data_IF_364053791433
#
_entry.id   IF_364053791433
#
_cell.length_a   1.000
_cell.length_b   1.000
_cell.length_c   1.000
_cell.angle_alpha   90.00
_cell.angle_beta   90.00
_cell.angle_gamma   90.00
#
_symmetry.space_group_name_H-M   'P 1'
#
loop_
_entity.id
_entity.type
_entity.pdbx_description
1 polymer ?
#
# COMPACT_ATOMS: atom_id res chain seq x y z
N UNK A 1 -62.57 -20.20 -16.07
CA UNK A 1 -61.56 -19.95 -15.14
C UNK A 1 -60.12 -20.94 -15.26
N UNK A 2 -59.29 -20.17 -16.22
CA UNK A 2 -57.89 -21.04 -16.24
C UNK A 2 -56.56 -20.21 -15.20
N UNK A 3 -56.64 -20.94 -14.25
CA UNK A 3 -55.65 -20.20 -13.41
C UNK A 3 -54.56 -20.01 -14.01
N UNK A 4 -54.07 -19.08 -14.57
CA UNK A 4 -52.88 -18.44 -14.84
C UNK A 4 -51.39 -19.22 -13.83
N UNK A 5 -51.43 -20.13 -13.75
CA UNK A 5 -49.64 -20.56 -13.29
C UNK A 5 -48.97 -19.56 -13.71
N UNK A 6 -48.56 -19.13 -12.62
CA UNK A 6 -47.58 -18.31 -12.77
C UNK A 6 -46.19 -19.12 -12.39
N UNK A 7 -45.85 -19.20 -14.21
CA UNK A 7 -44.35 -20.60 -14.11
C UNK A 7 -43.49 -19.10 -12.87
N UNK A 8 -42.61 -20.47 -11.91
CA UNK A 8 -41.74 -20.07 -10.88
C UNK A 8 -40.55 -20.16 -12.22
N UNK A 9 -40.25 -18.98 -12.42
CA UNK A 9 -38.89 -18.70 -12.77
C UNK A 9 -37.86 -19.48 -12.07
N UNK A 10 -36.99 -20.07 -13.00
CA UNK A 10 -36.17 -21.06 -12.46
C UNK A 10 -34.99 -20.70 -13.35
N UNK A 11 -33.56 -21.38 -13.13
CA UNK A 11 -32.45 -21.32 -13.96
C UNK A 11 -32.63 -22.30 -15.32
N UNK A 12 -32.86 -23.36 -14.81
CA UNK A 12 -33.18 -24.12 -16.15
C UNK A 12 -34.60 -23.36 -16.96
N UNK A 13 -35.60 -22.95 -16.39
CA UNK A 13 -36.85 -22.98 -17.28
C UNK A 13 -36.07 -21.65 -18.30
N UNK A 14 -35.45 -20.73 -17.72
CA UNK A 14 -34.66 -19.40 -18.30
C UNK A 14 -33.79 -19.77 -19.21
N UNK A 15 -32.60 -20.61 -19.31
CA UNK A 15 -31.77 -21.21 -20.13
C UNK A 15 -32.87 -22.23 -21.10
N UNK A 16 -33.98 -23.25 -21.02
CA UNK A 16 -34.42 -23.54 -22.09
C UNK A 16 -35.38 -22.71 -23.05
N UNK A 17 -35.55 -21.21 -22.31
CA UNK A 17 -36.33 -20.34 -22.53
C UNK A 17 -35.22 -19.87 -24.35
N UNK A 18 -34.23 -19.55 -23.70
CA UNK A 18 -33.44 -19.04 -24.65
C UNK A 18 -32.35 -20.06 -25.62
N UNK A 19 -32.57 -21.24 -25.62
CA UNK A 19 -32.47 -22.23 -26.23
C UNK A 19 -33.27 -22.84 -27.24
N UNK A 20 -34.38 -22.26 -27.55
CA UNK A 20 -35.59 -22.26 -28.28
C UNK A 20 -36.15 -21.51 -28.76
N UNK A 21 -35.42 -19.89 -28.62
CA UNK A 21 -35.43 -18.94 -28.95
C UNK A 21 -34.01 -18.85 -30.07
N UNK A 22 -33.09 -19.10 -29.85
CA UNK A 22 -32.08 -19.07 -30.78
C UNK A 22 -31.94 -20.46 -31.67
N UNK A 23 -32.90 -21.57 -31.22
CA UNK A 23 -32.18 -22.55 -31.98
C UNK A 23 -31.26 -23.64 -31.76
N UNK A 24 -31.00 -23.32 -30.30
CA UNK A 24 -29.67 -24.27 -30.25
C UNK A 24 -30.22 -25.44 -29.43
N UNK A 25 -28.87 -26.27 -30.20
CA UNK A 25 -28.88 -27.63 -29.75
C UNK A 25 -28.09 -27.75 -28.56
N UNK A 26 -27.73 -28.91 -27.71
CA UNK A 26 -26.74 -28.88 -26.71
C UNK A 26 -25.58 -29.14 -27.20
N UNK A 27 -25.87 -29.88 -28.30
CA UNK A 27 -24.00 -30.26 -29.20
C UNK A 27 -23.33 -28.60 -29.09
N UNK A 28 -24.51 -27.94 -30.30
CA UNK A 28 -23.96 -26.52 -30.15
C UNK A 28 -23.39 -25.67 -29.34
N UNK A 29 -24.53 -25.85 -28.37
CA UNK A 29 -23.82 -25.29 -26.54
C UNK A 29 -22.70 -25.78 -25.92
N UNK A 30 -22.51 -26.92 -26.24
CA UNK A 30 -21.24 -26.90 -25.79
C UNK A 30 -20.22 -26.79 -26.41
N UNK A 31 -20.36 -26.63 -27.75
CA UNK A 31 -19.37 -25.99 -28.53
C UNK A 31 -19.01 -24.27 -28.06
N UNK A 32 -19.91 -23.54 -27.88
CA UNK A 32 -20.16 -22.02 -27.83
C UNK A 32 -19.58 -22.19 -25.92
N UNK A 33 -20.20 -23.06 -24.92
CA UNK A 33 -19.56 -22.14 -23.62
C UNK A 33 -18.40 -23.38 -23.66
N UNK A 34 -17.60 -24.33 -23.68
CA UNK A 34 -16.85 -25.31 -23.91
C UNK A 34 -17.16 -26.07 -22.52
N UNK A 35 -18.49 -26.51 -22.76
CA UNK A 35 -18.76 -27.06 -21.57
C UNK A 35 -19.12 -28.70 -21.80
N UNK A 36 -18.70 -29.77 -21.85
CA UNK A 36 -18.97 -30.88 -21.94
C UNK A 36 -20.61 -31.13 -21.93
N UNK A 37 -21.00 -31.62 -23.34
CA UNK A 37 -22.30 -31.91 -23.62
C UNK A 37 -23.74 -32.78 -22.67
N UNK A 38 -22.47 -34.25 -21.92
CA UNK A 38 -23.07 -34.88 -21.28
C UNK A 38 -23.14 -34.07 -19.47
N UNK A 39 -22.36 -33.31 -19.58
CA UNK A 39 -22.18 -32.40 -18.66
C UNK A 39 -23.83 -31.49 -18.64
N UNK A 40 -23.73 -30.56 -19.57
CA UNK A 40 -25.22 -29.94 -19.64
C UNK A 40 -26.31 -30.58 -20.08
N UNK A 41 -26.57 -31.91 -20.26
CA UNK A 41 -27.52 -32.13 -20.65
C UNK A 41 -27.91 -33.07 -18.95
N UNK A 42 -26.88 -33.28 -18.34
CA UNK A 42 -27.27 -33.43 -16.42
C UNK A 42 -27.64 -32.21 -16.03
N UNK A 43 -27.33 -30.65 -16.42
CA UNK A 43 -27.85 -29.79 -15.75
C UNK A 43 -28.73 -29.55 -16.04
N UNK A 44 -29.54 -29.51 -17.22
CA UNK A 44 -30.40 -29.63 -17.58
C UNK A 44 -31.73 -30.17 -18.01
N UNK A 45 -31.46 -31.72 -18.24
CA UNK A 45 -32.28 -32.87 -18.20
C UNK A 45 -32.32 -33.74 -17.34
N UNK A 46 -31.73 -33.89 -16.18
CA UNK A 46 -31.96 -34.69 -15.25
C UNK A 46 -32.93 -34.54 -14.43
N UNK A 47 -32.99 -36.08 -13.86
CA UNK A 47 -33.83 -35.58 -12.73
C UNK A 47 -33.32 -36.96 -11.10
N UNK A 48 -33.16 -35.90 -10.41
CA UNK A 48 -33.07 -34.68 -9.71
C UNK A 48 -31.89 -33.92 -10.58
N UNK A 49 -31.90 -32.85 -10.96
CA UNK A 49 -31.24 -31.97 -11.88
C UNK A 49 -29.89 -31.80 -10.87
N UNK A 50 -28.76 -31.72 -12.07
CA UNK A 50 -27.50 -31.54 -11.46
C UNK A 50 -27.13 -30.01 -11.04
N UNK A 51 -26.37 -30.03 -10.21
CA UNK A 51 -26.35 -28.28 -9.35
C UNK A 51 -25.31 -27.85 -10.73
N UNK A 52 -25.89 -26.47 -10.92
CA UNK A 52 -24.91 -25.58 -11.50
C UNK A 52 -24.11 -24.90 -10.76
N UNK A 53 -22.92 -24.54 -11.54
CA UNK A 53 -21.54 -23.67 -10.39
C UNK A 53 -21.64 -22.37 -11.28
N UNK A 54 -21.40 -21.39 -11.09
CA UNK A 54 -21.43 -19.73 -11.17
C UNK A 54 -20.55 -19.30 -12.32
N UNK A 55 -19.59 -20.48 -12.41
CA UNK A 55 -18.66 -20.44 -13.88
C UNK A 55 -19.41 -21.30 -15.30
N UNK A 56 -20.50 -22.19 -14.51
CA UNK A 56 -21.34 -22.52 -15.95
C UNK A 56 -22.51 -21.36 -16.20
N UNK A 57 -23.05 -20.77 -15.65
CA UNK A 57 -23.44 -19.19 -15.79
C UNK A 57 -23.05 -18.32 -16.36
N UNK A 58 -21.84 -18.24 -16.22
CA UNK A 58 -20.73 -17.22 -16.98
C UNK A 58 -21.17 -17.62 -17.95
N UNK A 59 -20.42 -18.59 -18.69
CA UNK A 59 -20.09 -19.61 -19.87
C UNK A 59 -21.32 -19.46 -20.54
N UNK A 60 -22.73 -19.68 -19.61
CA UNK A 60 -23.69 -19.58 -20.53
C UNK A 60 -24.50 -18.35 -21.10
N UNK A 61 -24.45 -17.08 -19.98
CA UNK A 61 -24.19 -15.41 -20.07
C UNK A 61 -23.61 -15.23 -21.54
N UNK A 62 -22.06 -15.44 -21.95
CA UNK A 62 -21.29 -15.76 -22.74
C UNK A 62 -22.22 -16.21 -24.08
N UNK A 63 -22.21 -17.22 -24.50
CA UNK A 63 -22.85 -18.04 -25.07
C UNK A 63 -24.12 -17.67 -25.52
N UNK A 64 -24.98 -16.99 -24.88
CA UNK A 64 -26.15 -16.09 -25.09
C UNK A 64 -26.37 -14.81 -25.20
N UNK A 65 -24.89 -14.36 -25.35
CA UNK A 65 -24.59 -12.95 -25.59
C UNK A 65 -25.13 -12.11 -24.63
N UNK A 66 -25.23 -12.47 -23.34
CA UNK A 66 -26.17 -11.83 -22.16
C UNK A 66 -24.97 -11.36 -21.45
N UNK A 67 -25.41 -9.96 -20.85
CA UNK A 67 -24.76 -9.34 -19.73
C UNK A 67 -24.02 -10.19 -18.53
N UNK A 68 -22.71 -10.33 -18.15
CA UNK A 68 -22.36 -10.50 -16.84
C UNK A 68 -22.99 -10.52 -15.66
N UNK A 69 -23.55 -12.03 -14.71
CA UNK A 69 -24.57 -11.72 -14.04
C UNK A 69 -25.80 -12.32 -14.20
N UNK A 70 -26.39 -11.92 -15.46
CA UNK A 70 -27.80 -12.15 -16.27
C UNK A 70 -28.43 -13.34 -15.55
N UNK A 71 -27.91 -14.45 -15.03
CA UNK A 71 -28.56 -15.46 -14.13
C UNK A 71 -28.59 -15.01 -12.97
N UNK A 72 -28.04 -14.51 -11.90
CA UNK A 72 -27.23 -14.69 -10.77
C UNK A 72 -28.26 -14.67 -9.73
N UNK A 73 -29.78 -13.42 -10.37
CA UNK A 73 -30.92 -13.59 -9.26
C UNK A 73 -31.64 -15.25 -8.72
N UNK A 74 -31.51 -16.07 -9.78
CA UNK A 74 -31.73 -17.51 -9.89
C UNK A 74 -31.13 -18.50 -9.32
N UNK A 75 -29.62 -17.63 -9.03
CA UNK A 75 -28.59 -18.69 -8.84
C UNK A 75 -28.91 -18.99 -6.83
N UNK A 76 -29.54 -17.99 -6.06
CA UNK A 76 -29.73 -18.10 -4.51
C UNK A 76 -30.12 -19.75 -4.63
N UNK A 77 -31.10 -20.18 -5.33
CA UNK A 77 -31.75 -21.74 -5.18
C UNK A 77 -30.36 -22.48 -4.94
N UNK A 78 -29.39 -22.75 -5.97
CA UNK A 78 -28.48 -23.63 -6.05
C UNK A 78 -27.42 -23.42 -4.51
N UNK A 79 -27.47 -22.27 -4.07
CA UNK A 79 -27.00 -22.01 -2.67
C UNK A 79 -27.33 -22.43 -1.37
N UNK A 80 -28.46 -22.41 -1.68
CA UNK A 80 -29.14 -22.95 -0.03
C UNK A 80 -29.90 -24.58 -0.49
N UNK A 81 -29.41 -25.59 -0.48
CA UNK A 81 -30.11 -27.16 -0.17
C UNK A 81 -30.73 -27.52 0.82
N UNK A 82 -31.89 -27.85 1.12
CA UNK A 82 -32.68 -28.79 2.26
C UNK A 82 -32.59 -27.50 3.24
N UNK A 83 -32.16 -25.83 2.98
CA UNK A 83 -32.16 -24.89 4.32
C UNK A 83 -30.84 -25.08 4.83
N UNK A 84 -29.94 -25.37 4.24
CA UNK A 84 -28.03 -25.93 4.00
C UNK A 84 -27.34 -25.19 3.44
N UNK A 85 -26.78 -24.52 4.15
CA UNK A 85 -25.91 -23.33 2.89
C UNK A 85 -24.60 -24.16 2.39
N UNK A 86 -24.47 -24.24 0.76
CA UNK A 86 -23.47 -24.73 0.00
C UNK A 86 -22.22 -23.91 0.18
N UNK A 87 -21.25 -24.00 1.38
CA UNK A 87 -20.23 -22.99 0.86
C UNK A 87 -19.06 -23.40 -0.35
N UNK A 88 -19.13 -24.49 -0.98
CA UNK A 88 -18.76 -24.81 -2.37
C UNK A 88 -19.09 -23.89 -3.41
N UNK A 89 -20.65 -23.14 -2.78
CA UNK A 89 -21.42 -22.77 -4.34
C UNK A 89 -21.35 -21.30 -4.03
N UNK A 90 -21.64 -21.06 -2.29
CA UNK A 90 -21.86 -19.42 -1.95
C UNK A 90 -20.73 -18.93 -1.70
N UNK A 91 -19.42 -19.62 -1.87
CA UNK A 91 -18.10 -18.67 -1.92
C UNK A 91 -17.66 -18.17 -3.43
N UNK A 92 -18.10 -18.53 -4.41
CA UNK A 92 -17.60 -18.93 -5.37
C UNK A 92 -18.44 -17.43 -6.30
N UNK A 93 -19.76 -18.21 -5.54
CA UNK A 93 -20.74 -16.84 -6.01
C UNK A 93 -20.73 -15.24 -5.42
N UNK A 94 -20.32 -15.17 -4.44
CA UNK A 94 -20.48 -13.94 -3.50
C UNK A 94 -18.48 -13.38 -4.21
N UNK A 95 -17.93 -14.02 -4.15
CA UNK A 95 -16.42 -13.44 -4.79
C UNK A 95 -17.01 -13.13 -6.37
N UNK A 96 -17.63 -13.70 -7.05
CA UNK A 96 -17.75 -13.01 -8.29
C UNK A 96 -18.65 -12.30 -8.64
N UNK A 97 -19.84 -11.78 -7.48
CA UNK A 97 -20.51 -10.99 -7.67
C UNK A 97 -20.10 -10.00 -7.10
N UNK A 98 -19.01 -10.13 -6.20
CA UNK A 98 -18.09 -8.42 -5.81
C UNK A 98 -17.19 -8.12 -7.01
N UNK A 99 -16.40 -9.14 -7.94
CA UNK A 99 -15.95 -8.79 -9.07
C UNK A 99 -16.30 -7.86 -9.89
N UNK A 100 -17.99 -8.27 -10.41
CA UNK A 100 -18.86 -7.79 -11.40
C UNK A 100 -19.59 -6.79 -10.54
N UNK A 101 -19.71 -6.62 -9.74
CA UNK A 101 -20.22 -5.12 -8.96
C UNK A 101 -21.91 -5.68 -8.41
N UNK A 102 -22.34 -6.48 -8.66
CA UNK A 102 -23.84 -7.25 -8.97
C UNK A 102 -24.15 -7.82 -7.07
N UNK A 103 -24.30 -6.02 -6.39
CA UNK A 103 -24.41 -5.84 -4.65
C UNK A 103 -25.72 -6.61 -4.25
N UNK A 104 -26.44 -6.38 -5.35
CA UNK A 104 -27.91 -7.23 -4.85
C UNK A 104 -27.89 -8.45 -4.43
N UNK A 105 -26.97 -9.03 -5.37
CA UNK A 105 -27.21 -10.45 -5.39
C UNK A 105 -26.40 -10.90 -3.97
N UNK A 106 -25.28 -9.93 -3.45
CA UNK A 106 -24.69 -10.03 -2.10
C UNK A 106 -25.24 -9.87 -0.91
N UNK A 107 -26.18 -8.87 -0.92
CA UNK A 107 -27.36 -8.32 -0.27
C UNK A 107 -28.42 -9.42 0.21
N UNK A 108 -28.65 -10.27 -1.12
CA UNK A 108 -29.52 -11.30 -1.15
C UNK A 108 -29.20 -12.03 0.17
N UNK A 109 -27.73 -12.80 -0.33
CA UNK A 109 -26.99 -14.04 0.34
C UNK A 109 -26.75 -13.99 1.54
N UNK A 110 -25.72 -12.46 1.31
CA UNK A 110 -25.22 -12.03 2.84
C UNK A 110 -26.06 -11.97 3.96
N UNK A 111 -28.03 -11.68 3.65
CA UNK A 111 -28.65 -11.26 4.75
C UNK A 111 -29.69 -12.73 5.66
N UNK A 112 -29.43 -14.03 4.30
CA UNK A 112 -29.77 -15.17 4.70
C UNK A 112 -28.64 -16.09 5.79
N UNK A 113 -27.02 -15.48 5.14
CA UNK A 113 -25.55 -15.84 5.92
C UNK A 113 -26.02 -15.68 7.05
N UNK A 114 -26.54 -14.11 7.76
CA UNK A 114 -26.31 -13.76 8.87
C UNK A 114 -27.42 -14.18 10.09
N UNK A 115 -28.23 -14.92 9.40
CA UNK A 115 -29.88 -16.01 9.98
C UNK A 115 -28.83 -16.81 11.05
N UNK A 116 -27.58 -17.51 10.95
CA UNK A 116 -26.50 -18.26 11.29
C UNK A 116 -25.12 -17.94 12.16
N UNK A 117 -24.38 -17.78 12.98
CA UNK A 117 -23.29 -17.44 13.33
C UNK A 117 -22.50 -18.00 12.45
N UNK A 118 -22.59 -19.70 12.48
CA UNK A 118 -21.75 -20.46 11.91
C UNK A 118 -21.45 -20.09 10.54
N UNK A 119 -22.00 -19.15 9.72
CA UNK A 119 -21.77 -18.76 8.21
C UNK A 119 -20.94 -17.71 8.21
N UNK A 120 -20.43 -16.98 9.20
CA UNK A 120 -19.44 -15.88 9.26
C UNK A 120 -18.34 -16.89 9.12
N UNK A 121 -18.17 -18.02 8.88
CA UNK A 121 -16.62 -18.80 8.05
C UNK A 121 -16.29 -18.54 6.83
N UNK A 122 -18.38 -18.41 6.40
CA UNK A 122 -18.18 -18.28 4.67
C UNK A 122 -17.83 -16.94 4.70
N UNK A 123 -18.57 -15.67 5.08
CA UNK A 123 -17.87 -14.25 4.44
C UNK A 123 -16.58 -14.22 4.58
N UNK A 124 -15.90 -14.51 6.00
CA UNK A 124 -14.01 -14.66 6.07
C UNK A 124 -13.56 -15.49 4.98
N UNK A 125 -14.02 -16.21 4.28
CA UNK A 125 -13.20 -17.24 3.41
C UNK A 125 -13.73 -16.16 2.06
N UNK A 126 -14.68 -15.85 1.73
CA UNK A 126 -14.98 -14.89 0.40
C UNK A 126 -14.39 -13.50 0.66
N UNK A 127 -13.96 -13.03 1.92
CA UNK A 127 -12.78 -11.96 2.11
C UNK A 127 -11.45 -12.44 2.06
N UNK A 128 -10.86 -13.51 2.29
CA UNK A 128 -9.43 -13.90 1.89
C UNK A 128 -9.33 -14.41 0.51
N UNK A 129 -10.57 -14.76 -0.14
CA UNK A 129 -10.47 -15.17 -1.84
C UNK A 129 -9.91 -13.68 -2.48
N UNK A 130 -10.91 -12.71 -1.92
CA UNK A 130 -11.18 -11.44 -2.81
C UNK A 130 -9.52 -10.89 -2.23
N UNK A 131 -8.95 -10.71 -1.57
CA UNK A 131 -7.63 -10.15 -0.73
C UNK A 131 -6.71 -10.63 -1.01
N UNK A 132 -6.32 -11.68 -1.48
CA UNK A 132 -5.34 -12.82 -1.93
C UNK A 132 -5.55 -12.78 -3.36
N UNK A 133 -6.64 -12.63 -4.50
CA UNK A 133 -6.89 -12.31 -5.76
C UNK A 133 -6.47 -10.51 -5.85
N UNK A 134 -6.07 -9.59 -4.78
CA UNK A 134 -5.99 -8.63 -5.34
C UNK A 134 -6.87 -7.48 -5.05
N UNK A 135 -8.23 -8.48 -4.85
CA UNK A 135 -9.32 -7.26 -4.86
C UNK A 135 -9.79 -6.70 -3.93
N UNK A 136 -8.70 -5.92 -3.38
CA UNK A 136 -8.83 -5.21 -1.90
C UNK A 136 -10.17 -4.52 -1.43
N UNK A 137 -10.41 -3.94 -2.27
CA UNK A 137 -11.59 -2.78 -2.49
C UNK A 137 -13.07 -3.48 -1.97
N UNK A 138 -13.18 -4.62 -3.07
CA UNK A 138 -14.05 -5.43 -2.92
C UNK A 138 -14.33 -6.65 -1.52
N UNK A 139 -12.97 -7.13 -0.63
CA UNK A 139 -12.74 -7.63 -0.01
C UNK A 139 -13.56 -6.98 1.53
N UNK A 140 -12.99 -5.72 1.92
CA UNK A 140 -13.60 -4.35 2.77
C UNK A 140 -14.53 -4.88 3.33
N UNK A 141 -15.97 -5.12 2.77
CA UNK A 141 -16.89 -5.24 2.86
C UNK A 141 -17.09 -6.25 3.76
N UNK A 142 -16.61 -7.68 3.16
CA UNK A 142 -16.89 -9.30 3.27
C UNK A 142 -16.08 -9.04 5.24
N UNK A 143 -14.66 -8.45 5.06
CA UNK A 143 -14.35 -8.26 6.83
C UNK A 143 -15.01 -7.22 7.56
N UNK A 144 -15.89 -6.40 7.22
CA UNK A 144 -16.57 -5.48 7.80
C UNK A 144 -17.72 -6.52 8.40
N UNK A 145 -18.09 -7.30 7.69
CA UNK A 145 -19.59 -7.93 8.34
C UNK A 145 -19.10 -9.20 8.78
N UNK A 146 -17.69 -9.97 8.65
CA UNK A 146 -17.22 -11.14 9.88
C UNK A 146 -16.88 -10.48 11.56
N UNK A 147 -16.41 -8.66 11.32
CA UNK A 147 -16.42 -8.51 12.46
C UNK A 147 -17.78 -7.54 13.14
N UNK A 148 -18.61 -7.41 11.81
CA UNK A 148 -19.85 -6.95 13.07
C UNK A 148 -20.63 -7.78 13.41
N UNK A 149 -20.47 -9.43 13.00
CA UNK A 149 -21.20 -10.76 13.03
C UNK A 149 -20.41 -11.51 14.66
N UNK A 150 -19.42 -10.83 14.62
CA UNK A 150 -18.78 -11.92 15.19
C UNK A 150 -18.17 -10.99 16.92
N UNK A 151 -19.05 -11.01 17.43
CA UNK A 151 -18.51 -10.39 18.76
C UNK A 151 -17.61 -10.87 19.89
N UNK A 152 -17.23 -12.04 19.43
CA UNK A 152 -16.14 -12.46 20.06
C UNK A 152 -14.61 -12.28 19.77
N UNK A 153 -14.15 -11.05 20.13
CA UNK A 153 -12.60 -10.22 20.10
C UNK A 153 -11.79 -11.44 20.38
N UNK A 154 -12.07 -12.94 20.40
CA UNK A 154 -10.87 -13.62 20.81
C UNK A 154 -10.90 -14.60 19.91
N UNK A 155 -11.92 -15.12 18.82
CA UNK A 155 -11.74 -15.87 17.65
C UNK A 155 -10.69 -15.28 16.73
N UNK A 156 -10.02 -16.47 15.85
CA UNK A 156 -8.45 -15.46 15.50
C UNK A 156 -9.62 -15.31 14.47
N UNK A 157 -10.11 -15.62 13.29
CA UNK A 157 -11.17 -14.71 12.37
C UNK A 157 -11.17 -13.70 12.46
N UNK A 158 -11.39 -13.12 13.31
CA UNK A 158 -12.47 -12.04 13.98
C UNK A 158 -10.93 -10.86 13.81
N UNK A 159 -9.74 -11.35 14.56
CA UNK A 159 -8.93 -10.04 14.88
C UNK A 159 -7.92 -10.65 13.29
N UNK A 160 -7.81 -11.61 12.92
CA UNK A 160 -7.38 -11.74 10.95
C UNK A 160 -7.90 -10.99 10.34
N UNK A 161 -9.79 -10.44 10.30
CA UNK A 161 -10.21 -9.63 9.87
C UNK A 161 -10.01 -8.64 10.03
N UNK A 162 -9.74 -7.77 11.23
CA UNK A 162 -9.31 -6.62 11.40
C UNK A 162 -7.91 -6.29 10.68
N UNK A 163 -7.12 -6.91 11.08
CA UNK A 163 -5.85 -6.71 10.25
C UNK A 163 -5.90 -6.95 8.79
N UNK A 164 -6.93 -7.75 8.26
CA UNK A 164 -7.12 -7.25 6.57
C UNK A 164 -7.47 -6.18 6.17
N UNK A 165 -8.31 -6.24 7.34
CA UNK A 165 -9.35 -4.74 6.60
C UNK A 165 -8.26 -3.36 6.84
N UNK A 166 -7.57 -3.75 8.08
CA UNK A 166 -6.61 -2.27 7.97
C UNK A 166 -5.91 -2.06 6.57
N UNK A 167 -5.10 -3.37 6.37
CA UNK A 167 -3.84 -3.40 5.05
C UNK A 167 -5.30 -3.52 3.97
N UNK A 168 -6.22 -3.20 3.52
CA UNK A 168 -7.15 -3.12 2.51
C UNK A 168 -7.89 -1.70 2.30
N UNK A 169 -8.02 -1.13 3.44
CA UNK A 169 -7.80 0.73 3.81
C UNK A 169 -6.99 1.53 3.52
N UNK A 170 -5.61 0.95 3.21
CA UNK A 170 -4.78 1.43 2.87
C UNK A 170 -4.27 2.31 1.67
N UNK A 171 -4.27 3.69 1.50
CA UNK A 171 -4.46 4.32 0.29
C UNK A 171 -3.80 5.54 0.71
N UNK A 172 -3.97 6.92 -0.19
CA UNK A 172 -3.07 8.49 -0.45
C UNK A 172 -4.20 9.04 0.68
N UNK A 173 -5.20 8.50 1.53
CA UNK A 173 -6.08 9.43 2.46
C UNK A 173 -5.52 9.28 3.79
N UNK A 174 -4.45 10.59 4.04
CA UNK A 174 -4.32 10.48 5.07
C UNK A 174 -4.97 10.20 6.41
N UNK A 175 -6.02 10.72 6.58
CA UNK A 175 -7.17 10.61 7.59
C UNK A 175 -7.73 9.33 7.60
N UNK A 176 -8.01 8.68 6.67
CA UNK A 176 -8.14 7.43 6.24
C UNK A 176 -7.28 6.36 7.04
N UNK A 177 -6.10 6.69 6.60
CA UNK A 177 -4.87 5.50 7.00
C UNK A 177 -4.99 5.51 8.65
N UNK A 178 -5.09 6.88 8.92
CA UNK A 178 -5.12 7.12 10.35
C UNK A 178 -5.70 6.46 11.12
N UNK A 179 -7.24 6.69 10.88
CA UNK A 179 -8.19 5.90 11.15
C UNK A 179 -8.29 4.30 11.53
N UNK A 180 -7.99 3.54 10.14
CA UNK A 180 -7.21 2.09 10.07
C UNK A 180 -6.56 1.67 10.98
N UNK A 181 -5.21 2.31 11.07
CA UNK A 181 -4.47 2.43 12.54
C UNK A 181 -5.18 2.14 13.69
N UNK A 182 -6.23 3.55 14.19
CA UNK A 182 -6.65 3.78 15.54
C UNK A 182 -7.79 2.35 15.47
N UNK A 183 -8.63 1.54 14.74
CA UNK A 183 -9.41 0.80 14.59
C UNK A 183 -8.81 -0.62 14.57
N UNK A 184 -6.97 -1.08 14.16
CA UNK A 184 -6.78 -2.16 14.34
C UNK A 184 -5.94 -2.11 15.12
N UNK A 185 -4.80 -0.74 16.26
CA UNK A 185 -4.05 -1.39 17.11
C UNK A 185 -4.24 -1.97 18.37
N UNK A 186 -5.85 -1.63 18.94
CA UNK A 186 -6.00 -2.38 20.27
C UNK A 186 -6.06 -3.82 20.10
N UNK A 187 -5.71 -4.77 18.60
CA UNK A 187 -6.13 -6.42 18.09
C UNK A 187 -4.73 -6.71 18.19
N UNK A 188 -3.84 -6.28 17.44
CA UNK A 188 -2.40 -6.54 17.51
C UNK A 188 -1.54 -7.27 17.43
N UNK A 189 -1.66 -7.56 19.50
CA UNK A 189 -1.00 -7.75 20.25
C UNK A 189 -2.01 -9.54 20.08
N UNK A 190 -2.80 -9.65 19.67
CA UNK A 190 -3.66 -11.20 19.43
C UNK A 190 -3.86 -11.53 18.39
N UNK A 191 -2.65 -11.58 16.99
CA UNK A 191 -2.89 -12.14 16.28
C UNK A 191 -1.38 -12.88 16.34
N UNK A 192 -2.03 -14.30 15.60
CA UNK A 192 -0.96 -15.13 15.69
C UNK A 192 0.22 -14.54 15.33
N UNK A 193 1.79 -15.21 15.87
CA UNK A 193 3.18 -14.26 15.64
C UNK A 193 3.28 -14.02 14.46
N UNK A 194 3.35 -14.45 13.15
CA UNK A 194 3.48 -14.62 12.05
C UNK A 194 2.86 -13.23 11.41
N UNK A 195 1.47 -13.03 11.48
CA UNK A 195 0.57 -11.81 11.24
C UNK A 195 1.06 -10.74 12.22
N UNK A 196 1.43 -11.11 13.56
CA UNK A 196 2.28 -10.11 14.33
C UNK A 196 3.29 -9.12 13.83
N UNK A 197 4.20 -9.86 13.10
CA UNK A 197 5.43 -9.59 12.75
C UNK A 197 5.17 -8.35 11.31
N UNK A 198 3.92 -9.07 10.48
CA UNK A 198 3.93 -8.67 9.22
C UNK A 198 2.99 -7.05 9.80
N UNK A 199 1.62 -7.45 10.97
CA UNK A 199 1.40 -6.32 11.02
C UNK A 199 2.20 -5.14 11.79
N UNK A 200 3.03 -5.30 12.60
CA UNK A 200 3.77 -4.44 13.06
C UNK A 200 4.79 -3.36 12.26
N UNK A 201 5.32 -4.43 11.13
CA UNK A 201 5.90 -3.86 9.89
C UNK A 201 4.89 -2.78 9.43
N UNK A 202 3.84 -3.14 9.15
CA UNK A 202 2.85 -2.24 8.35
C UNK A 202 2.01 -0.99 9.11
N UNK A 203 1.75 -1.31 10.54
CA UNK A 203 1.61 -0.15 11.14
C UNK A 203 2.54 0.58 11.52
N UNK A 204 4.11 0.83 12.07
CA UNK A 204 4.98 1.45 11.50
C UNK A 204 5.68 2.22 10.19
N UNK A 205 4.80 1.51 9.01
CA UNK A 205 5.16 2.58 8.37
C UNK A 205 4.23 3.22 8.07
N UNK A 206 2.79 2.94 8.15
CA UNK A 206 1.35 4.17 8.09
C UNK A 206 1.73 5.17 8.86
N UNK A 207 2.55 4.79 9.82
CA UNK A 207 2.66 5.92 11.21
C UNK A 207 4.27 6.91 10.38
N UNK A 208 4.92 6.17 10.06
CA UNK A 208 6.09 6.89 9.30
C UNK A 208 5.54 8.25 8.17
N UNK A 209 4.35 7.00 7.22
CA UNK A 209 3.78 8.53 5.80
C UNK A 209 2.39 9.46 6.68
N UNK A 210 2.57 9.33 8.06
CA UNK A 210 1.71 10.42 8.81
C UNK A 210 2.42 10.94 9.54
N UNK A 211 3.94 10.94 9.82
CA UNK A 211 4.38 12.16 10.44
C UNK A 211 3.86 11.59 12.02
N UNK A 212 4.00 10.03 12.52
CA UNK A 212 3.60 10.00 13.77
C UNK A 212 4.97 9.60 14.31
N UNK A 213 5.32 9.73 15.21
CA UNK A 213 7.44 9.42 15.20
C UNK A 213 6.73 8.23 16.14
N UNK A 214 6.66 9.26 17.67
CA UNK A 214 6.39 8.14 18.80
C UNK A 214 5.88 7.22 18.23
N UNK A 215 4.51 6.77 17.27
CA UNK A 215 4.14 5.52 17.08
C UNK A 215 5.07 4.47 16.82
N UNK A 216 5.93 5.33 15.75
CA UNK A 216 6.81 4.49 14.90
C UNK A 216 7.96 3.78 15.44
N UNK A 217 7.94 4.59 16.60
CA UNK A 217 8.85 4.12 17.88
C UNK A 217 8.79 3.22 19.07
N UNK A 218 7.48 2.82 19.00
CA UNK A 218 6.59 1.85 20.00
C UNK A 218 6.44 1.01 18.72
N UNK A 219 5.69 1.03 17.71
CA UNK A 219 6.06 -0.03 17.00
C UNK A 219 6.91 -0.84 16.59
N UNK A 220 7.70 -0.33 16.11
CA UNK A 220 9.46 -0.99 16.01
C UNK A 220 9.99 -1.86 17.00
N UNK A 221 10.05 -1.06 18.57
CA UNK A 221 10.52 -1.22 19.57
C UNK A 221 9.49 -2.65 19.55
N UNK A 222 8.35 -2.88 19.69
CA UNK A 222 7.20 -4.01 19.53
C UNK A 222 7.85 -4.87 18.99
N UNK A 223 8.29 -4.52 17.11
CA UNK A 223 8.68 -5.10 16.43
C UNK A 223 10.19 -6.00 16.58
N UNK A 224 11.02 -5.38 16.79
CA UNK A 224 12.34 -5.92 17.19
C UNK A 224 12.57 -6.89 18.82
N UNK A 225 11.42 -6.73 19.53
CA UNK A 225 11.33 -7.30 20.83
C UNK A 225 10.58 -8.72 20.32
N UNK A 226 9.48 -8.52 19.44
CA UNK A 226 9.07 -9.66 18.81
C UNK A 226 9.74 -10.81 18.05
N UNK A 227 10.33 -9.98 16.77
CA UNK A 227 11.07 -10.99 16.03
C UNK A 227 12.72 -11.49 16.50
N UNK A 228 12.63 -10.99 17.53
CA UNK A 228 13.91 -11.44 18.82
C UNK A 228 13.69 -12.53 19.38
N UNK A 229 12.32 -12.20 20.27
CA UNK A 229 11.63 -13.71 20.54
C UNK A 229 11.40 -14.82 19.61
N UNK A 230 10.90 -14.31 18.39
CA UNK A 230 10.76 -15.41 17.51
C UNK A 230 11.78 -16.04 17.27
N UNK A 231 12.93 -15.72 16.81
CA UNK A 231 13.87 -15.90 16.42
C UNK A 231 14.97 -16.70 17.39
N UNK A 232 14.97 -16.42 18.56
CA UNK A 232 15.25 -17.54 19.80
C UNK A 232 14.83 -18.81 19.90
N UNK A 233 13.43 -18.19 20.02
CA UNK A 233 12.76 -19.23 19.39
C UNK A 233 12.71 -20.63 18.71
N UNK A 234 13.36 -20.60 17.38
CA UNK A 234 13.38 -21.00 16.28
C UNK A 234 14.82 -21.83 16.71
N UNK A 235 16.20 -20.89 16.89
CA UNK A 235 17.01 -21.37 17.59
C UNK A 235 17.06 -22.40 18.93
N UNK A 236 16.49 -22.11 19.69
CA UNK A 236 16.45 -23.25 20.69
C UNK A 236 15.78 -24.66 20.08
N UNK A 237 14.28 -24.29 19.14
CA UNK A 237 14.11 -25.20 18.24
C UNK A 237 14.57 -26.59 17.57
N UNK A 238 15.85 -25.50 16.56
CA UNK A 238 16.49 -26.59 15.87
C UNK A 238 17.46 -27.32 17.05
N UNK A 239 18.39 -26.30 17.88
CA UNK A 239 19.38 -27.21 19.06
C UNK A 239 18.19 -28.38 19.35
N UNK A 240 17.14 -28.69 19.83
CA UNK A 240 16.66 -29.91 20.38
C UNK A 240 16.29 -31.00 19.35
N UNK A 241 16.53 -30.42 17.99
CA UNK A 241 16.31 -31.32 16.55
C UNK A 241 14.61 -31.35 16.80
N UNK A 242 13.78 -30.35 17.05
CA UNK A 242 12.75 -30.51 16.98
C UNK A 242 12.48 -29.87 15.61
N UNK A 243 11.37 -31.05 14.70
CA UNK A 243 10.75 -30.39 13.58
C UNK A 243 9.66 -29.49 13.53
N UNK A 244 10.44 -28.15 13.87
CA UNK A 244 9.45 -26.82 13.74
C UNK A 244 9.76 -26.17 12.32
N UNK A 245 8.50 -26.21 11.99
CA UNK A 245 8.34 -25.42 10.47
C UNK A 245 8.82 -23.81 11.00
N UNK A 246 9.96 -22.97 9.92
CA UNK A 246 9.43 -21.28 10.30
C UNK A 246 8.37 -20.97 9.91
N UNK A 247 8.10 -20.04 10.96
CA UNK A 247 6.51 -18.61 10.91
C UNK A 247 6.71 -18.66 9.48
N UNK A 248 5.40 -18.50 8.84
CA UNK A 248 5.16 -18.36 7.58
C UNK A 248 4.88 -16.93 7.45
N UNK A 249 5.58 -16.07 7.15
CA UNK A 249 5.56 -14.71 7.52
C UNK A 249 5.63 -14.12 5.64
N UNK A 250 6.04 -12.75 5.48
CA UNK A 250 5.89 -12.09 4.32
C UNK A 250 6.87 -11.71 3.99
N UNK A 251 7.92 -11.90 5.09
CA UNK A 251 9.67 -11.57 4.76
C UNK A 251 10.04 -12.67 5.53
N UNK A 252 11.58 -12.91 5.11
CA UNK A 252 12.31 -13.19 6.16
C UNK A 252 12.71 -12.53 7.12
N UNK A 253 13.20 -13.51 8.77
CA UNK A 253 12.76 -13.24 9.94
C UNK A 253 14.11 -12.06 9.92
N UNK A 254 15.03 -12.12 9.72
CA UNK A 254 15.90 -10.87 9.72
C UNK A 254 15.11 -9.53 9.13
N UNK A 255 14.57 -9.39 8.54
CA UNK A 255 14.05 -8.10 7.83
C UNK A 255 13.09 -7.46 9.11
N UNK A 256 12.33 -8.54 9.27
CA UNK A 256 11.57 -7.38 11.13
C UNK A 256 12.22 -7.39 11.98
N UNK A 257 13.58 -7.62 12.43
CA UNK A 257 14.99 -7.25 13.10
C UNK A 257 15.09 -6.49 12.87
N UNK A 258 15.84 -6.60 11.47
CA UNK A 258 16.58 -5.30 11.03
C UNK A 258 15.77 -3.89 10.95
N UNK A 259 14.36 -3.92 10.05
CA UNK A 259 13.37 -2.77 10.74
C UNK A 259 13.03 -2.09 11.81
N UNK A 260 13.32 -3.36 12.74
CA UNK A 260 12.71 -2.59 14.17
C UNK A 260 13.86 -1.35 14.77
N UNK A 261 15.76 -1.67 14.46
CA UNK A 261 16.26 -0.93 14.50
C UNK A 261 16.19 0.41 13.54
N UNK A 262 15.98 -0.02 12.13
CA UNK A 262 16.04 1.20 11.33
C UNK A 262 15.29 2.14 11.15
N UNK A 263 13.44 1.58 11.40
CA UNK A 263 12.37 2.26 11.49
C UNK A 263 12.57 3.36 12.99
N UNK A 264 13.09 2.98 13.87
CA UNK A 264 13.45 3.51 15.28
C UNK A 264 14.34 4.78 15.16
N UNK A 265 15.52 4.52 14.62
CA UNK A 265 16.32 5.21 13.86
C UNK A 265 15.97 6.64 13.17
N UNK A 266 15.40 5.48 12.30
CA UNK A 266 14.64 6.98 11.13
C UNK A 266 13.80 7.63 11.99
N UNK A 267 12.83 7.68 12.80
CA UNK A 267 11.76 7.76 13.55
C UNK A 267 12.64 9.02 14.59
N UNK A 268 13.64 8.46 15.30
CA UNK A 268 14.57 9.43 15.91
C UNK A 268 15.03 10.69 15.47
N UNK A 269 15.96 10.44 14.15
CA UNK A 269 16.03 11.64 13.16
C UNK A 269 15.22 12.49 12.80
N UNK A 270 13.98 11.88 12.58
CA UNK A 270 12.59 13.21 11.94
C UNK A 270 12.61 13.71 13.16
N UNK A 271 13.25 13.58 14.21
CA UNK A 271 12.36 13.86 15.49
C UNK A 271 14.13 15.48 16.06
N UNK A 272 15.08 15.43 15.20
CA UNK A 272 16.22 16.05 15.34
C UNK A 272 17.08 15.14 16.51
N UNK A 273 16.37 14.04 17.16
CA UNK A 273 17.60 12.99 18.24
C UNK A 273 18.69 12.19 17.34
N UNK A 274 19.68 12.75 17.20
CA UNK A 274 20.75 12.49 16.24
C UNK A 274 20.99 11.47 16.83
N UNK A 275 21.90 11.61 17.80
CA UNK A 275 22.74 10.90 18.79
C UNK A 275 22.21 9.44 18.73
N UNK A 276 20.99 9.57 19.66
CA UNK A 276 20.05 8.63 20.03
C UNK A 276 20.08 7.67 18.64
N UNK A 277 19.80 8.27 17.54
CA UNK A 277 19.37 7.59 16.12
C UNK A 277 20.77 6.89 15.61
N UNK A 278 21.89 7.28 16.23
CA UNK A 278 22.66 6.55 15.95
C UNK A 278 23.43 5.44 16.71
N UNK A 279 22.89 5.36 17.85
CA UNK A 279 22.65 4.03 18.58
C UNK A 279 22.17 2.97 17.69
N UNK A 280 20.88 3.32 17.58
CA UNK A 280 19.87 2.20 17.12
C UNK A 280 21.02 1.40 15.78
N UNK A 281 22.03 2.52 14.62
CA UNK A 281 22.37 2.10 13.55
C UNK A 281 23.01 0.68 13.99
N UNK A 282 23.78 0.80 15.05
CA UNK A 282 24.48 -0.19 15.60
C UNK A 282 23.89 -1.92 15.54
N UNK A 283 22.97 -1.56 15.46
CA UNK A 283 21.71 -2.88 15.88
C UNK A 283 20.95 -3.79 14.39
N UNK A 284 21.39 -3.05 13.30
CA UNK A 284 21.55 -3.49 12.01
C UNK A 284 22.42 -3.80 10.93
N UNK A 285 23.73 -2.49 11.05
CA UNK A 285 24.69 -2.38 10.57
C UNK A 285 25.38 -3.90 10.06
N UNK A 286 25.12 -4.72 11.26
CA UNK A 286 25.80 -5.86 10.77
C UNK A 286 25.55 -7.27 11.49
N UNK A 287 24.57 -7.79 10.46
CA UNK A 287 23.45 -8.37 10.77
C UNK A 287 23.70 -10.13 10.05
N UNK A 288 25.11 -10.41 10.20
CA UNK A 288 25.77 -11.83 9.71
C UNK A 288 25.85 -12.51 10.68
N UNK A 289 25.97 -12.42 12.13
CA UNK A 289 25.62 -13.02 12.91
C UNK A 289 24.02 -13.36 12.81
N UNK A 290 23.54 -13.57 12.06
CA UNK A 290 21.97 -14.71 12.30
C UNK A 290 22.32 -15.95 11.34
N UNK A 291 22.03 -16.92 12.16
CA UNK A 291 22.49 -18.45 11.61
C UNK A 291 21.28 -18.54 10.75
N UNK A 292 20.14 -18.31 10.71
CA UNK A 292 18.82 -18.94 9.77
C UNK A 292 18.72 -18.17 9.10
N UNK A 293 19.75 -18.00 7.97
CA UNK A 293 19.57 -17.50 7.00
C UNK A 293 19.63 -18.34 5.66
N UNK A 294 18.77 -17.91 4.59
CA UNK A 294 18.71 -18.70 3.40
C UNK A 294 19.18 -17.27 2.52
N UNK A 295 19.38 -18.23 1.28
CA UNK A 295 20.03 -17.12 0.40
C UNK A 295 19.27 -15.72 0.07
N UNK A 296 17.54 -15.52 0.75
CA UNK A 296 16.90 -14.07 0.75
C UNK A 296 17.31 -13.65 1.67
N UNK A 297 17.25 -13.84 3.08
CA UNK A 297 18.05 -13.72 4.04
C UNK A 297 19.37 -13.21 4.08
N UNK A 298 20.18 -13.53 3.04
CA UNK A 298 21.57 -12.92 2.91
C UNK A 298 21.83 -11.85 2.32
N UNK A 299 20.55 -11.63 1.08
CA UNK A 299 20.11 -10.41 -0.15
C UNK A 299 19.91 -9.40 1.07
N UNK A 300 18.90 -9.27 2.10
CA UNK A 300 18.06 -8.52 3.18
C UNK A 300 19.33 -8.22 3.70
N UNK A 301 20.30 -8.76 4.86
CA UNK A 301 21.34 -8.67 5.33
C UNK A 301 22.61 -7.42 4.79
N UNK A 302 23.00 -7.69 3.11
CA UNK A 302 23.53 -6.72 2.96
C UNK A 302 23.04 -5.83 2.25
N UNK A 303 21.80 -5.35 2.26
CA UNK A 303 21.08 -4.29 2.34
C UNK A 303 20.93 -3.56 3.65
N UNK A 304 20.47 -4.16 4.59
CA UNK A 304 21.25 -3.20 5.90
C UNK A 304 22.08 -2.48 6.26
N UNK A 305 23.05 -3.55 5.90
CA UNK A 305 24.77 -3.09 5.82
C UNK A 305 24.71 -1.49 5.38
N UNK A 306 24.25 -1.50 3.77
CA UNK A 306 24.51 -0.49 3.23
C UNK A 306 23.42 1.17 3.63
N UNK A 307 22.23 0.73 3.91
CA UNK A 307 21.39 1.33 4.65
C UNK A 307 22.26 1.92 5.59
N UNK A 308 22.63 0.87 6.96
CA UNK A 308 23.37 1.57 8.29
C UNK A 308 24.63 2.62 7.66
N UNK A 309 25.05 2.07 6.58
CA UNK A 309 26.40 3.33 6.09
C UNK A 309 25.53 4.63 5.34
N UNK A 310 25.01 4.65 4.84
CA UNK A 310 24.35 5.50 4.21
C UNK A 310 23.54 6.52 5.09
N UNK A 311 22.74 5.95 6.41
CA UNK A 311 22.15 6.58 7.41
C UNK A 311 23.28 6.77 8.72
N UNK A 312 24.35 6.33 8.60
CA UNK A 312 25.55 6.67 9.47
C UNK A 312 26.16 8.44 8.98
N UNK A 313 26.04 8.09 7.74
CA UNK A 313 26.71 9.59 6.94
C UNK A 313 25.75 10.98 7.14
N UNK A 314 24.69 10.18 6.61
CA UNK A 314 23.90 11.34 6.78
C UNK A 314 23.33 11.80 8.58
N UNK A 315 23.40 10.90 9.62
CA UNK A 315 23.42 11.04 10.97
C UNK A 315 24.47 12.40 11.26
N UNK A 316 25.96 11.58 10.81
CA UNK A 316 27.26 12.38 11.20
C UNK A 316 26.78 13.97 10.79
N UNK A 317 26.55 14.06 9.11
CA UNK A 317 26.62 15.43 8.74
C UNK A 317 25.36 16.37 9.63
N UNK A 318 24.48 15.64 9.46
CA UNK A 318 23.26 16.24 10.56
C UNK A 318 23.63 16.94 11.58
N UNK A 319 24.49 16.55 12.48
CA UNK A 319 25.24 16.72 13.92
C UNK A 319 25.98 18.14 13.31
N UNK A 320 26.91 18.46 12.44
CA UNK A 320 27.69 19.02 11.56
C UNK A 320 29.00 18.64 11.52
N UNK A 321 29.10 17.35 11.23
CA UNK A 321 30.25 16.97 11.36
C UNK A 321 30.91 17.30 9.68
N UNK A 322 31.60 18.11 9.25
CA UNK A 322 32.34 18.09 8.14
C UNK A 322 33.18 17.28 7.39
N UNK A 323 34.04 16.93 8.64
CA UNK A 323 34.98 16.01 8.43
C UNK A 323 34.76 14.77 7.77
N UNK A 324 33.05 14.43 7.94
CA UNK A 324 32.86 12.51 6.79
C UNK A 324 32.63 13.32 5.35
N UNK A 325 32.02 14.47 4.89
CA UNK A 325 31.85 14.85 3.82
C UNK A 325 32.84 14.49 2.49
N UNK A 326 34.21 14.20 2.53
CA UNK A 326 34.52 13.57 1.31
C UNK A 326 34.40 12.06 1.29
N UNK A 327 34.43 11.56 2.29
CA UNK A 327 33.74 10.41 2.55
C UNK A 327 32.67 9.66 1.96
N UNK A 328 31.65 10.57 2.26
CA UNK A 328 29.98 10.69 1.97
C UNK A 328 29.94 11.33 0.27
N UNK A 329 30.63 11.84 0.21
CA UNK A 329 30.46 12.21 -1.35
C UNK A 329 30.89 10.95 -2.32
N UNK A 330 32.19 10.37 -1.94
CA UNK A 330 32.67 8.79 -2.33
C UNK A 330 31.59 7.97 -2.28
N UNK A 331 31.21 7.85 -0.82
CA UNK A 331 30.32 6.74 -0.85
C UNK A 331 29.10 7.27 -1.76
N UNK A 332 28.13 8.27 -2.12
CA UNK A 332 27.34 8.68 -2.92
C UNK A 332 27.37 8.43 -4.30
N UNK A 333 28.83 8.47 -5.19
CA UNK A 333 29.33 7.98 -6.19
C UNK A 333 29.33 6.83 -6.77
N UNK A 334 29.81 5.57 -5.55
CA UNK A 334 29.72 4.22 -5.79
C UNK A 334 28.29 3.65 -5.71
N UNK A 335 27.19 3.87 -5.02
CA UNK A 335 25.89 4.34 -5.11
C UNK A 335 25.28 5.78 -5.45
N UNK A 336 24.54 5.41 -6.64
CA UNK A 336 23.74 6.53 -7.52
C UNK A 336 22.25 6.70 -6.73
N UNK A 337 21.68 5.66 -6.16
CA UNK A 337 20.12 5.42 -6.00
C UNK A 337 20.27 6.21 -4.29
N UNK A 338 21.06 6.39 -4.07
CA UNK A 338 21.46 7.50 -2.66
C UNK A 338 21.86 8.71 -2.96
N UNK A 339 22.13 8.97 -3.80
CA UNK A 339 22.59 10.78 -4.27
C UNK A 339 21.38 11.62 -3.84
N UNK A 340 20.28 11.42 -3.90
CA UNK A 340 19.25 12.10 -3.46
C UNK A 340 19.06 12.56 -2.21
N UNK A 341 18.44 11.45 -1.57
CA UNK A 341 18.53 11.70 -0.51
C UNK A 341 19.74 12.07 0.62
N UNK A 342 21.01 11.81 -0.01
CA UNK A 342 22.52 12.22 0.86
C UNK A 342 22.49 13.67 0.63
N UNK A 343 22.31 14.40 -0.87
CA UNK A 343 21.99 15.71 -1.32
C UNK A 343 21.13 16.52 -0.46
N UNK A 344 20.04 15.94 -0.14
CA UNK A 344 18.88 16.50 0.82
C UNK A 344 19.59 16.43 2.34
N UNK A 345 20.23 15.63 3.18
CA UNK A 345 21.09 15.50 4.02
C UNK A 345 22.34 16.33 4.09
N UNK A 346 22.85 16.71 3.20
CA UNK A 346 23.96 17.59 3.38
C UNK A 346 23.59 18.79 3.01
N UNK A 347 22.43 19.51 1.83
CA UNK A 347 21.90 20.37 2.32
C UNK A 347 21.41 21.03 3.23
N UNK A 348 20.57 19.69 3.93
CA UNK A 348 19.83 20.56 5.04
C UNK A 348 21.13 20.85 6.24
N UNK A 349 22.19 19.63 6.57
CA UNK A 349 23.24 20.52 7.70
C UNK A 349 23.99 21.63 6.91
N UNK A 350 24.21 21.87 5.83
CA UNK A 350 24.94 22.76 5.01
C UNK A 350 24.29 24.70 5.80
N UNK A 351 23.10 24.18 5.07
CA UNK A 351 22.20 25.39 5.69
C UNK A 351 21.61 25.95 7.48
N UNK A 352 22.00 24.27 8.14
CA UNK A 352 21.78 24.60 9.49
C UNK A 352 23.15 25.00 10.13
N UNK A 353 24.06 24.90 9.57
CA UNK A 353 25.60 24.68 10.40
C UNK A 353 26.29 25.88 9.80
N UNK A 354 26.33 26.52 8.56
CA UNK A 354 26.92 27.71 7.91
C UNK A 354 27.77 27.17 7.09
N UNK A 355 28.06 26.27 6.46
CA UNK A 355 29.37 25.31 5.64
C UNK A 355 28.65 25.79 4.72
N UNK A 356 29.94 25.77 3.26
CA UNK A 356 29.66 25.97 1.67
C UNK A 356 29.90 24.03 1.47
N UNK A 357 29.35 23.69 0.26
CA UNK A 357 29.03 22.82 -0.58
C UNK A 357 29.16 22.86 -1.75
N UNK A 358 29.56 24.04 -2.32
CA UNK A 358 29.61 24.57 -4.22
C UNK A 358 30.32 23.06 -4.81
N UNK A 359 31.22 22.83 -4.20
CA UNK A 359 31.87 21.72 -4.89
C UNK A 359 31.50 20.34 -4.79
N UNK A 360 30.39 20.09 -3.87
CA UNK A 360 29.80 18.78 -3.93
C UNK A 360 28.69 19.25 -4.98
N UNK A 361 27.89 20.24 -4.84
CA UNK A 361 27.06 20.60 -6.18
C UNK A 361 27.52 20.74 -7.38
N UNK A 362 28.19 21.11 -7.64
CA UNK A 362 28.99 20.66 -9.13
C UNK A 362 29.40 19.81 -9.26
N UNK A 363 30.38 18.49 -8.26
CA UNK A 363 30.26 16.92 -8.80
C UNK A 363 29.21 16.65 -8.99
N UNK A 364 28.20 16.68 -8.52
CA UNK A 364 27.00 16.18 -9.13
C UNK A 364 25.90 16.54 -9.89
N UNK A 365 26.13 17.63 -10.47
CA UNK A 365 25.45 18.35 -11.49
C UNK A 365 24.60 18.02 -12.28
N UNK A 366 25.08 16.90 -13.58
CA UNK A 366 24.82 15.91 -13.98
C UNK A 366 23.66 15.40 -13.52
N UNK A 367 23.57 14.60 -12.36
CA UNK A 367 22.54 14.19 -11.61
C UNK A 367 21.60 14.70 -11.17
N UNK A 368 21.98 15.93 -10.50
CA UNK A 368 20.85 16.69 -9.96
C UNK A 368 19.87 17.08 -11.60
N UNK A 369 20.10 17.68 -12.53
CA UNK A 369 19.55 17.85 -13.62
C UNK A 369 18.41 16.65 -13.66
N UNK A 370 19.19 15.28 -14.25
CA UNK A 370 18.45 14.06 -14.15
C UNK A 370 17.18 13.24 -13.01
N UNK A 371 16.99 14.34 -11.70
CA UNK A 371 15.86 13.97 -10.62
C UNK A 371 14.37 14.52 -11.15
N UNK A 372 14.22 14.59 -12.49
CA UNK A 372 13.20 14.92 -12.80
C UNK A 372 12.62 13.44 -13.46
N UNK A 373 11.94 12.99 -12.52
CA UNK A 373 10.89 11.74 -12.74
C UNK A 373 9.50 12.02 -12.27
N UNK A 374 8.58 13.00 -13.00
CA UNK A 374 7.26 12.96 -12.39
C UNK A 374 6.13 12.35 -12.33
N UNK A 375 6.02 10.57 -12.33
CA UNK A 375 5.77 9.75 -12.23
C UNK A 375 5.18 9.14 -10.62
N UNK A 376 6.51 9.58 -10.13
CA UNK A 376 6.71 8.74 -8.67
C UNK A 376 6.22 9.91 -7.86
N UNK A 377 5.11 10.14 -7.30
CA UNK A 377 5.02 11.06 -5.79
C UNK A 377 6.00 11.02 -4.92
N UNK A 378 6.72 9.86 -4.33
CA UNK A 378 7.82 9.60 -3.17
C UNK A 378 8.98 10.81 -3.78
N UNK A 379 9.45 10.75 -5.32
CA UNK A 379 10.00 11.28 -5.99
C UNK A 379 10.07 12.58 -5.88
N UNK A 380 8.91 12.92 -6.88
CA UNK A 380 8.50 13.94 -6.31
C UNK A 380 8.94 14.95 -5.30
N UNK A 381 7.96 14.44 -4.13
CA UNK A 381 8.80 14.92 -2.69
C UNK A 381 9.97 14.98 -2.25
N UNK A 382 10.80 14.12 -2.40
CA UNK A 382 12.20 13.93 -2.27
C UNK A 382 12.83 15.26 -2.81
N UNK A 383 12.37 15.26 -4.19
CA UNK A 383 12.79 16.34 -5.38
C UNK A 383 12.21 17.52 -4.83
N UNK A 384 11.21 17.70 -4.37
CA UNK A 384 10.93 18.82 -3.78
C UNK A 384 11.61 19.35 -2.47
N UNK A 385 11.85 18.59 -1.57
CA UNK A 385 12.64 19.13 -0.30
C UNK A 385 13.81 19.32 -1.15
N UNK A 386 14.73 18.25 -1.53
CA UNK A 386 16.11 18.93 -2.28
C UNK A 386 16.15 20.20 -2.79
N UNK A 387 15.24 20.88 -3.62
CA UNK A 387 15.12 22.10 -4.76
C UNK A 387 15.14 22.95 -3.47
N UNK A 388 13.82 23.08 -2.28
CA UNK A 388 13.71 23.90 -1.05
C UNK A 388 15.07 24.07 -0.48
N UNK A 389 15.70 23.12 0.01
CA UNK A 389 16.84 23.11 0.69
C UNK A 389 18.01 23.79 -0.48
N UNK A 390 18.16 23.43 -1.13
CA UNK A 390 19.09 23.80 -2.28
C UNK A 390 18.33 25.77 -2.28
N UNK A 391 17.98 26.11 -2.58
CA UNK A 391 16.73 27.31 -2.54
C UNK A 391 16.94 28.14 -1.51
N UNK A 392 16.87 27.41 0.17
CA UNK A 392 17.64 28.31 1.10
C UNK A 392 19.26 28.91 1.05
N UNK A 393 20.02 27.82 0.69
CA UNK A 393 21.38 27.92 0.16
C UNK A 393 21.46 28.89 -0.43
N UNK A 394 21.18 28.72 -1.36
CA UNK A 394 21.53 30.04 -2.39
C UNK A 394 21.30 31.37 -1.99
N UNK A 395 20.17 31.42 -1.35
CA UNK A 395 19.35 32.47 -1.12
C UNK A 395 20.62 33.09 0.22
N UNK A 396 20.60 32.69 1.21
CA UNK A 396 21.42 32.78 2.19
C UNK A 396 22.90 32.83 1.40
N UNK A 397 23.69 32.44 0.56
CA UNK A 397 24.51 32.99 0.01
C UNK A 397 25.02 33.63 -0.91
N UNK A 398 23.46 34.76 -1.47
CA UNK A 398 23.57 35.64 -2.10
C UNK A 398 23.24 35.29 -3.59
N UNK A 399 23.32 34.54 -3.92
CA UNK A 399 22.85 33.89 -5.22
C UNK A 399 20.85 34.20 -5.19
N UNK A 400 20.50 35.37 -5.90
CA UNK A 400 19.39 35.52 -5.40
C UNK A 400 18.14 35.02 -6.37
N UNK A 401 18.75 35.02 -7.25
CA UNK A 401 18.40 34.57 -8.83
C UNK A 401 17.73 33.29 -9.03
N UNK A 402 19.10 32.54 -8.65
CA UNK A 402 18.58 31.55 -9.06
C UNK A 402 17.94 30.77 -7.78
N UNK A 403 17.81 31.35 -6.58
CA UNK A 403 17.65 30.77 -5.40
C UNK A 403 16.08 30.87 -5.32
N UNK A 404 15.74 32.50 -6.10
CA UNK A 404 14.22 32.48 -5.98
C UNK A 404 13.63 32.04 -6.75
N UNK A 405 14.33 31.31 -7.88
CA UNK A 405 14.05 30.33 -9.53
C UNK A 405 13.72 29.22 -8.69
N UNK A 406 14.28 28.26 -7.78
CA UNK A 406 14.09 27.09 -7.66
C UNK A 406 13.09 27.17 -6.30
N UNK A 407 12.72 28.61 -5.42
CA UNK A 407 12.29 28.93 -4.41
C UNK A 407 10.22 28.79 -5.59
N UNK A 408 10.61 29.71 -6.58
CA UNK A 408 9.34 29.40 -7.37
C UNK A 408 8.88 27.90 -7.67
N UNK A 409 9.69 27.24 -8.04
CA UNK A 409 9.64 25.71 -8.81
C UNK A 409 9.24 25.07 -7.52
N UNK A 410 9.93 25.24 -6.46
CA UNK A 410 9.43 24.58 -5.23
C UNK A 410 7.87 24.68 -4.98
N UNK A 411 7.05 25.69 -4.99
CA UNK A 411 5.83 26.46 -5.22
C UNK A 411 4.82 25.84 -5.74
N UNK A 412 5.13 25.61 -7.51
CA UNK A 412 4.53 25.22 -8.40
C UNK A 412 4.58 23.65 -7.43
N UNK A 413 5.35 22.80 -7.22
CA UNK A 413 5.39 21.53 -7.12
C UNK A 413 4.70 21.23 -5.99
N UNK A 414 5.23 22.45 -5.07
CA UNK A 414 3.90 21.89 -3.90
C UNK A 414 2.44 21.87 -4.06
N UNK A 415 1.72 22.89 -5.05
CA UNK A 415 0.85 23.08 -5.37
C UNK A 415 0.15 22.02 -6.01
N UNK A 416 1.30 21.07 -6.84
CA UNK A 416 0.52 20.00 -7.81
C UNK A 416 0.45 18.70 -6.45
N UNK A 417 1.43 18.76 -5.72
CA UNK A 417 1.49 17.73 -4.64
C UNK A 417 0.90 17.76 -3.43
N UNK A 418 -0.47 19.00 -3.84
CA UNK A 418 -1.22 19.27 -2.52
C UNK A 418 -0.49 19.13 -1.08
N UNK A 419 0.38 19.93 -0.74
CA UNK A 419 1.20 20.16 0.20
C UNK A 419 0.86 21.25 0.93
N UNK A 420 0.33 21.62 1.38
CA UNK A 420 -0.03 23.00 2.30
C UNK A 420 0.97 23.59 3.02
N UNK A 421 1.98 22.69 4.24
CA UNK A 421 3.01 23.01 4.80
C UNK A 421 3.81 23.75 3.71
N UNK A 422 4.12 22.73 2.78
CA UNK A 422 5.70 23.13 2.04
C UNK A 422 5.24 24.53 1.34
N UNK A 423 3.79 24.64 0.26
CA UNK A 423 3.45 25.93 0.05
C UNK A 423 3.41 27.14 0.66
N UNK A 424 3.34 27.06 2.26
CA UNK A 424 3.59 28.12 3.38
C UNK A 424 4.78 28.19 3.33
N UNK A 425 5.61 26.91 3.46
CA UNK A 425 7.34 27.40 3.62
C UNK A 425 7.91 28.04 2.02
N UNK A 426 7.26 27.57 1.02
CA UNK A 426 7.77 28.24 -0.47
C UNK A 426 7.10 30.03 -0.59
N UNK A 427 6.02 30.04 0.07
CA UNK A 427 5.75 31.73 0.41
C UNK A 427 6.64 32.44 0.98
N UNK A 428 6.74 31.91 2.56
CA UNK A 428 7.37 32.85 3.53
C UNK A 428 9.12 32.74 2.93
N UNK A 429 9.48 32.03 2.24
CA UNK A 429 10.59 32.08 2.19
C UNK A 429 10.74 33.31 0.61
N UNK A 430 9.71 33.33 -0.55
CA UNK A 430 9.74 34.21 -1.35
C UNK A 430 9.53 35.25 -0.59
N UNK A 431 8.62 35.91 0.08
CA UNK A 431 8.15 37.02 1.20
C UNK A 431 9.41 37.74 1.74
N UNK A 432 10.19 36.65 2.35
CA UNK A 432 11.30 37.07 3.11
C UNK A 432 12.77 37.54 2.40
N UNK A 433 13.07 37.27 0.86
CA UNK A 433 13.81 37.49 0.03
C UNK A 433 13.45 38.24 -0.96
N UNK A 434 11.86 39.06 -1.03
CA UNK A 434 11.27 39.46 -2.22
C UNK A 434 11.74 40.81 -3.02
N UNK A 435 12.75 41.49 -2.05
CA UNK A 435 13.30 42.69 -2.25
C UNK A 435 14.63 42.56 -3.46
N UNK A 436 14.89 41.32 -3.42
CA UNK A 436 15.98 40.66 -4.34
C UNK A 436 15.62 40.27 -5.41
N UNK A 437 13.83 39.88 -5.74
CA UNK A 437 13.58 38.90 -7.43
C UNK A 437 13.17 40.05 -7.99
N UNK A 438 13.34 39.51 -9.53
CA UNK A 438 13.41 40.23 -10.67
C UNK A 438 12.07 40.47 -10.77
N UNK A 439 11.65 41.58 -11.13
CA UNK A 439 10.23 41.64 -12.10
C UNK A 439 9.57 40.79 -12.54
N UNK A 440 10.33 39.51 -13.76
CA UNK A 440 10.00 38.32 -13.85
C UNK A 440 9.20 37.25 -12.91
N UNK A 441 10.12 37.12 -11.90
CA UNK A 441 9.88 36.24 -10.55
C UNK A 441 8.92 36.86 -9.89
N UNK A 442 8.31 38.21 -9.66
CA UNK A 442 7.13 38.88 -9.38
C UNK A 442 6.04 38.70 -10.14
N UNK A 443 6.15 38.72 -11.59
CA UNK A 443 4.89 38.10 -11.75
C UNK A 443 4.55 36.81 -12.18
N UNK A 444 5.74 35.99 -12.30
CA UNK A 444 5.44 34.45 -12.18
C UNK A 444 4.88 34.00 -10.75
N UNK A 445 5.38 34.66 -9.29
CA UNK A 445 4.91 34.09 -8.41
C UNK A 445 3.38 34.83 -8.51
N UNK A 446 2.71 36.19 -8.93
CA UNK A 446 1.75 36.35 -8.95
C UNK A 446 0.67 35.57 -9.80
N UNK A 447 1.47 34.92 -10.85
CA UNK A 447 0.37 34.14 -12.01
C UNK A 447 0.34 32.67 -10.86
N UNK A 448 1.88 32.11 -10.54
CA UNK A 448 1.02 30.87 -9.39
C UNK A 448 -0.11 31.54 -7.83
N UNK A 449 0.00 32.02 -7.55
CA UNK A 449 -1.02 32.66 -6.24
C UNK A 449 -2.66 32.83 -7.15
N UNK A 450 -2.60 33.34 -8.07
CA UNK A 450 -4.00 33.69 -8.91
C UNK A 450 -4.73 32.38 -9.30
N UNK A 451 -3.61 31.60 -10.02
CA UNK A 451 -4.08 30.31 -10.34
C UNK A 451 -4.64 29.32 -9.11
N UNK A 452 -4.06 29.39 -8.10
CA UNK A 452 -4.38 28.95 -6.92
C UNK A 452 -5.52 29.54 -6.39
N UNK A 453 -5.56 30.88 -6.67
CA UNK A 453 -6.55 31.65 -5.70
C UNK A 453 -7.93 30.91 -6.66
N UNK A 454 -8.11 30.42 -7.87
CA UNK A 454 -9.05 30.50 -8.76
C UNK A 454 -9.46 28.92 -9.35
N UNK A 455 -8.30 28.00 -8.40
CA UNK A 455 -8.87 26.47 -8.64
C UNK A 455 -8.46 26.63 -9.83
N UNK A 456 -7.58 27.28 -10.61
CA UNK A 456 -6.91 27.16 -12.13
C UNK A 456 -5.91 25.86 -12.40
N UNK A 457 -5.92 25.23 -11.83
CA UNK A 457 -4.67 23.88 -11.54
C UNK A 457 -4.65 22.94 -12.86
N UNK A 458 -4.07 23.89 -13.81
CA UNK A 458 -3.41 23.18 -14.79
C UNK A 458 -2.11 24.01 -14.64
N UNK A 459 -0.67 23.53 -13.94
CA UNK A 459 0.43 24.02 -13.90
C UNK A 459 1.00 23.03 -14.65
N UNK A 460 0.99 23.32 -16.05
CA UNK A 460 2.39 22.19 -16.78
C UNK A 460 3.33 22.73 -16.33
N UNK A 461 4.23 22.03 -16.09
CA UNK A 461 5.46 22.25 -15.66
C UNK A 461 6.52 23.06 -16.91
N UNK A 462 5.97 22.48 -18.10
CA UNK A 462 6.43 23.60 -19.15
C UNK A 462 6.47 24.74 -19.58
N UNK A 463 4.66 24.95 -18.83
CA UNK A 463 4.41 26.39 -19.40
C UNK A 463 5.41 27.66 -18.49
N UNK A 464 6.16 26.78 -17.66
CA UNK A 464 6.98 28.22 -17.07
C UNK A 464 7.94 27.70 -17.73
N UNK A 465 8.79 28.73 -18.40
CA UNK A 465 9.84 29.08 -18.78
C UNK A 465 11.14 29.17 -17.67
N UNK A 466 11.42 28.27 -16.96
CA UNK A 466 12.51 28.05 -16.01
C UNK A 466 13.44 27.72 -17.28
N UNK A 467 14.30 28.57 -17.39
CA UNK A 467 15.75 28.26 -18.12
C UNK A 467 16.88 27.03 -17.87
N UNK A 468 16.50 26.41 -18.69
CA UNK A 468 17.74 25.09 -18.73
C UNK A 468 18.76 25.82 -18.29
N UNK A 469 19.43 25.57 -17.53
CA UNK A 469 20.73 25.99 -16.87
C UNK A 469 21.70 24.65 -17.28
#
# INVERSE_FOLDING_TARGET
>A
MGEGKTVQRSLRSEIEHHLKERGYTLTRLSEITGINQGVLSDLLNRIPPRAMTIGHLDALAHAFEQSQGWLYELYEAECFVEGRVSRSRVVPFLVRCAEIGRRDCIDSIVSKLLDDQKNTSILFLVAEQLFTKGKRKESVLFYQLVIDTDKNSHNERFVIAQYRLFRALQGTDSEKNLGAVIQFDPYRKRLPENYQLDALLQLANVCFSLHKWKEVERYADELRALATAVYQGELRGRKINRKTLPLKTERHLVVYYGQGFLLKSAALEKQGLYEEAKEYISGYADLSGFELLDETGQMEVEKFRLWATANRYTLDVLLGDIDVLPTYTRFLIDHPKEILSGLIAIMESANKHGFLVDGILKQFSNQINDFIDYDNLIQTDRYYRFRYELAMYRLNNGEYVSGMEDTLRCLVLSTIMKNDSGFIRCVTLFEAFRSHATDQQNREYKRIMEGVRNEAVDFAINSFSFGTV
#
